data_IF_483899386191
#
_entry.id   IF_483899386191
#
_cell.length_a   1.000
_cell.length_b   1.000
_cell.length_c   1.000
_cell.angle_alpha   90.00
_cell.angle_beta   90.00
_cell.angle_gamma   90.00
#
_symmetry.space_group_name_H-M   'P 1'
#
loop_
_entity.id
_entity.type
_entity.pdbx_description
1 polymer ?
#
# COMPACT_ATOMS: atom_id res chain seq x y z
N UNK A 1 -4.41 -24.43 -3.58
CA UNK A 1 -3.89 -23.93 -4.66
C UNK A 1 -5.02 -23.71 -6.06
N UNK A 2 -6.17 -24.04 -5.63
CA UNK A 2 -7.16 -23.29 -6.35
C UNK A 2 -7.88 -21.95 -6.66
N UNK A 3 -7.11 -20.91 -5.05
CA UNK A 3 -7.03 -19.75 -5.78
C UNK A 3 -5.75 -19.12 -6.22
N UNK A 4 -4.55 -19.59 -6.75
CA UNK A 4 -3.42 -19.62 -7.32
C UNK A 4 -3.85 -20.01 -8.94
N UNK A 5 -4.80 -20.49 -8.96
CA UNK A 5 -5.54 -20.78 -10.39
C UNK A 5 -6.65 -19.56 -11.04
N UNK A 6 -7.41 -18.79 -9.91
CA UNK A 6 -7.92 -17.79 -9.78
C UNK A 6 -7.06 -16.30 -10.36
N UNK A 7 -5.89 -15.94 -9.88
CA UNK A 7 -5.24 -15.31 -10.10
C UNK A 7 -4.44 -15.36 -11.62
N UNK A 8 -3.98 -16.47 -12.07
CA UNK A 8 -3.53 -17.09 -13.40
C UNK A 8 -4.74 -16.70 -14.45
N UNK A 9 -5.83 -16.96 -14.40
CA UNK A 9 -7.15 -16.50 -14.77
C UNK A 9 -7.07 -14.91 -14.86
N UNK A 10 -6.92 -14.38 -14.14
CA UNK A 10 -6.60 -12.64 -14.23
C UNK A 10 -5.40 -12.12 -14.68
N UNK A 11 -4.61 -12.77 -14.80
CA UNK A 11 -3.38 -12.80 -15.53
C UNK A 11 -3.28 -13.29 -16.52
N UNK A 12 -3.94 -14.24 -17.58
CA UNK A 12 -4.03 -14.73 -18.80
C UNK A 12 -5.13 -13.78 -19.33
N UNK A 13 -6.16 -12.85 -18.45
CA UNK A 13 -7.22 -11.96 -19.32
C UNK A 13 -6.26 -11.01 -19.88
N UNK A 14 -5.77 -10.18 -18.56
CA UNK A 14 -4.34 -9.46 -18.80
C UNK A 14 -3.71 -9.11 -19.62
N UNK A 15 -3.17 -10.58 -19.79
CA UNK A 15 -1.98 -10.20 -21.23
C UNK A 15 -2.74 -10.56 -22.86
N UNK A 16 -3.97 -10.60 -22.49
CA UNK A 16 -4.87 -10.17 -23.88
C UNK A 16 -5.20 -8.63 -24.34
N UNK A 17 -5.19 -7.49 -22.78
CA UNK A 17 -5.13 -6.61 -22.87
C UNK A 17 -4.28 -5.32 -24.05
N UNK A 18 -4.67 -4.63 -24.56
CA UNK A 18 -3.58 -3.65 -25.75
C UNK A 18 -2.57 -2.83 -24.82
N UNK A 19 -3.37 -2.48 -23.53
CA UNK A 19 -2.91 -1.75 -22.76
C UNK A 19 -1.75 -2.11 -21.65
N UNK A 20 -1.79 -3.51 -21.62
CA UNK A 20 -0.48 -4.43 -20.99
C UNK A 20 0.47 -4.40 -21.75
N UNK A 21 1.68 -4.06 -20.81
CA UNK A 21 2.48 -4.68 -21.12
C UNK A 21 3.14 -5.98 -20.87
N UNK A 22 3.27 -6.97 -21.43
CA UNK A 22 2.80 -8.39 -21.43
C UNK A 22 4.09 -8.84 -20.72
N UNK A 23 5.21 -7.63 -20.73
CA UNK A 23 6.84 -8.19 -20.34
C UNK A 23 7.30 -8.02 -19.07
N UNK A 24 6.33 -7.35 -18.53
CA UNK A 24 7.05 -6.72 -17.17
C UNK A 24 5.50 -7.02 -16.39
N UNK A 25 5.13 -8.02 -15.93
CA UNK A 25 4.44 -8.53 -14.93
C UNK A 25 4.13 -8.47 -13.95
N UNK A 26 3.90 -8.03 -12.70
CA UNK A 26 4.39 -7.98 -11.09
C UNK A 26 2.55 -8.75 -10.48
N UNK A 27 3.44 -9.67 -9.76
CA UNK A 27 2.09 -10.01 -8.44
C UNK A 27 2.29 -9.72 -7.37
N UNK A 28 1.47 -8.95 -6.44
CA UNK A 28 1.27 -8.50 -5.60
C UNK A 28 0.06 -9.00 -4.56
N UNK A 29 0.51 -8.97 -3.61
CA UNK A 29 -0.34 -9.53 -2.36
C UNK A 29 -0.26 -9.48 -0.84
N UNK A 30 -1.34 -9.52 0.31
CA UNK A 30 -0.96 -8.76 1.42
C UNK A 30 -2.28 -10.20 1.85
N UNK A 31 -1.46 -10.59 3.22
CA UNK A 31 -2.12 -11.62 4.52
C UNK A 31 -2.19 -13.48 3.47
N UNK A 32 -3.29 -13.32 3.35
CA UNK A 32 -3.49 -15.16 2.25
C UNK A 32 -3.61 -14.05 1.01
N UNK A 33 -3.46 -13.03 0.64
CA UNK A 33 -3.07 -12.82 -0.58
C UNK A 33 -1.65 -13.02 -1.22
N UNK A 34 -0.69 -12.47 -0.20
CA UNK A 34 0.75 -13.04 0.05
C UNK A 34 1.12 -14.37 -0.19
N UNK A 35 0.34 -14.91 0.45
CA UNK A 35 0.34 -16.47 0.32
C UNK A 35 0.25 -17.13 -0.79
N UNK A 36 -0.48 -16.70 -1.38
CA UNK A 36 -1.12 -17.01 -2.77
C UNK A 36 -0.49 -16.57 -3.89
N UNK A 37 0.33 -15.45 -3.71
CA UNK A 37 1.00 -14.68 -4.85
C UNK A 37 1.99 -15.86 -4.80
N UNK A 38 2.78 -16.00 -3.92
CA UNK A 38 3.86 -17.27 -4.01
C UNK A 38 3.23 -18.35 -4.18
N UNK A 39 2.31 -19.06 -4.15
CA UNK A 39 1.71 -20.00 -4.56
C UNK A 39 1.92 -20.26 -6.15
N UNK A 40 1.04 -19.01 -6.73
CA UNK A 40 1.34 -18.41 -8.06
C UNK A 40 2.61 -18.71 -8.85
N UNK A 41 3.49 -18.13 -7.46
CA UNK A 41 5.03 -18.48 -8.13
C UNK A 41 5.43 -19.67 -8.66
N UNK A 42 5.15 -20.82 -8.07
CA UNK A 42 5.05 -22.04 -8.73
C UNK A 42 4.52 -22.75 -9.87
N UNK A 43 4.02 -22.11 -10.51
CA UNK A 43 3.58 -22.29 -12.36
C UNK A 43 2.96 -20.34 -12.96
N UNK A 44 4.20 -19.63 -12.79
CA UNK A 44 3.96 -18.47 -13.33
C UNK A 44 3.59 -18.50 -15.19
N UNK A 45 2.64 -17.76 -15.05
CA UNK A 45 2.30 -16.91 -17.06
C UNK A 45 3.70 -16.43 -17.19
N UNK A 46 3.92 -16.27 -18.42
CA UNK A 46 5.27 -15.80 -19.41
C UNK A 46 4.87 -14.14 -19.16
N UNK A 47 6.42 -13.76 -18.61
CA UNK A 47 5.85 -12.14 -18.13
C UNK A 47 6.08 -11.64 -17.02
N UNK A 48 5.55 -12.24 -15.81
CA UNK A 48 5.76 -11.91 -14.58
C UNK A 48 7.04 -12.31 -14.43
N UNK A 49 7.82 -11.20 -13.64
CA UNK A 49 9.01 -10.67 -13.68
C UNK A 49 9.36 -11.01 -11.92
N UNK A 50 8.08 -10.50 -11.06
CA UNK A 50 8.78 -10.60 -9.58
C UNK A 50 7.12 -10.67 -9.01
N UNK A 51 7.68 -11.28 -7.36
CA UNK A 51 6.23 -10.70 -6.78
C UNK A 51 6.78 -10.39 -5.38
N UNK A 52 5.28 -10.02 -4.68
CA UNK A 52 5.65 -9.37 -3.86
C UNK A 52 4.38 -9.83 -2.81
N UNK A 53 5.31 -10.17 -1.83
CA UNK A 53 4.49 -10.46 -0.28
C UNK A 53 4.32 -9.70 0.83
N UNK A 54 3.29 -9.35 1.18
CA UNK A 54 3.17 -8.20 2.09
C UNK A 54 2.20 -9.47 3.72
N UNK A 55 3.33 -9.37 4.32
CA UNK A 55 2.61 -10.26 5.46
C UNK A 55 1.92 -11.47 5.08
N UNK A 56 2.27 -12.10 4.50
CA UNK A 56 1.75 -13.50 3.51
C UNK A 56 1.49 -14.32 4.39
N UNK A 57 0.42 -14.94 4.67
CA UNK A 57 0.20 -16.59 5.58
C UNK A 57 -1.16 -16.64 5.02
N UNK A 58 -1.34 -17.97 6.18
CA UNK A 58 -3.03 -18.48 6.22
C UNK A 58 -3.13 -19.35 7.93
N UNK A 59 -3.93 -18.93 8.53
CA UNK A 59 -4.15 -19.22 9.97
C UNK A 59 -5.56 -20.26 9.97
N UNK A 60 -5.41 -21.41 10.22
CA UNK A 60 -6.42 -22.09 10.36
C UNK A 60 -6.52 -22.61 11.91
N UNK A 61 -6.95 -22.33 12.62
CA UNK A 61 -7.18 -22.25 13.78
C UNK A 61 -7.92 -23.72 14.37
N UNK A 62 -8.57 -24.25 13.22
CA UNK A 62 -9.04 -25.39 13.56
C UNK A 62 -8.45 -26.67 13.23
N UNK A 63 -6.90 -26.43 12.76
CA UNK A 63 -6.24 -27.45 12.41
C UNK A 63 -4.58 -27.24 13.40
N UNK A 64 -4.77 -28.34 14.10
CA UNK A 64 -3.68 -28.85 15.33
C UNK A 64 -2.60 -27.89 14.87
N UNK A 65 -2.00 -28.75 13.49
CA UNK A 65 -0.62 -28.10 13.01
C UNK A 65 -0.71 -27.27 11.90
N UNK A 66 -1.46 -26.10 12.01
CA UNK A 66 -1.47 -25.30 10.86
C UNK A 66 -0.20 -24.10 10.63
N UNK A 67 0.93 -23.84 11.90
CA UNK A 67 2.45 -23.48 11.71
C UNK A 67 2.72 -24.38 11.12
N UNK A 68 3.18 -25.58 11.46
CA UNK A 68 4.01 -26.31 10.19
C UNK A 68 3.41 -26.25 9.09
N UNK A 69 2.26 -26.67 8.89
CA UNK A 69 1.60 -27.21 7.73
C UNK A 69 1.90 -25.92 7.08
N UNK A 70 2.01 -24.45 6.85
CA UNK A 70 2.24 -23.22 6.29
C UNK A 70 3.46 -22.84 5.87
N UNK A 71 4.54 -23.76 7.07
CA UNK A 71 6.23 -23.80 6.53
C UNK A 71 5.87 -24.86 5.72
N UNK A 72 6.00 -26.01 5.51
CA UNK A 72 5.91 -27.04 4.67
C UNK A 72 5.33 -26.63 2.94
N UNK A 73 3.83 -25.36 3.28
CA UNK A 73 3.53 -25.39 1.82
C UNK A 73 5.12 -24.51 1.56
N UNK A 74 4.98 -23.21 2.01
CA UNK A 74 6.57 -22.46 1.58
C UNK A 74 7.64 -23.52 1.23
N UNK A 75 7.97 -24.30 2.12
CA UNK A 75 9.16 -25.21 1.03
C UNK A 75 8.66 -26.37 -0.13
N UNK A 76 7.74 -26.17 -0.24
CA UNK A 76 6.63 -26.93 -1.77
C UNK A 76 6.96 -25.50 -2.78
N UNK A 77 6.56 -24.68 -1.95
CA UNK A 77 6.90 -23.32 -3.41
C UNK A 77 8.18 -22.78 -3.48
N UNK A 78 9.09 -22.99 -2.80
CA UNK A 78 10.12 -22.42 -3.02
C UNK A 78 11.08 -23.71 -3.77
N UNK A 79 10.66 -24.94 -3.92
CA UNK A 79 11.13 -25.95 -4.87
C UNK A 79 10.45 -25.62 -6.14
N UNK A 80 9.48 -25.33 -6.55
CA UNK A 80 8.95 -24.88 -7.78
C UNK A 80 9.24 -23.71 -8.36
N UNK A 81 9.27 -22.55 -7.09
CA UNK A 81 9.32 -20.78 -7.73
C UNK A 81 10.37 -20.31 -8.12
N UNK A 82 11.18 -19.93 -9.14
CA UNK A 82 11.79 -19.50 -9.81
C UNK A 82 12.06 -17.92 -9.94
N UNK A 83 10.57 -17.51 -9.31
CA UNK A 83 10.57 -16.10 -9.62
C UNK A 83 11.05 -15.33 -8.67
N UNK A 84 11.78 -14.34 -8.78
CA UNK A 84 11.96 -13.57 -7.43
C UNK A 84 10.97 -13.00 -6.69
N UNK A 85 11.11 -12.79 -5.37
CA UNK A 85 10.22 -12.50 -4.58
C UNK A 85 10.72 -11.07 -3.49
N UNK A 86 9.90 -10.32 -3.00
CA UNK A 86 9.98 -9.80 -2.60
C UNK A 86 9.06 -10.05 -1.10
N UNK A 87 9.51 -10.27 0.12
CA UNK A 87 9.13 -10.66 1.72
C UNK A 87 8.85 -9.62 2.27
N UNK A 88 7.23 -8.53 2.88
CA UNK A 88 7.90 -7.38 3.93
C UNK A 88 6.79 -8.06 4.70
N UNK A 89 7.54 -8.21 6.41
CA UNK A 89 6.89 -8.35 7.28
C UNK A 89 7.37 -7.48 8.24
N UNK A 90 6.50 -6.92 9.36
CA UNK A 90 7.00 -6.46 10.55
C UNK A 90 6.69 -7.19 11.84
N UNK A 91 7.30 -6.62 12.68
CA UNK A 91 7.40 -7.50 14.19
C UNK A 91 6.08 -7.58 15.17
N UNK A 92 5.95 -6.63 15.23
CA UNK A 92 4.51 -6.91 15.87
C UNK A 92 2.73 -7.31 15.30
N UNK A 93 3.20 -8.12 14.02
CA UNK A 93 2.28 -8.83 13.54
C UNK A 93 1.15 -9.56 14.41
N UNK A 94 0.30 -9.21 14.42
CA UNK A 94 -0.65 -10.28 15.52
C UNK A 94 -1.17 -10.97 14.79
N UNK A 95 -1.06 -11.72 13.22
CA UNK A 95 -1.16 -13.18 13.27
C UNK A 95 0.24 -14.28 13.04
N UNK A 96 0.89 -13.27 12.54
CA UNK A 96 2.40 -14.51 12.21
C UNK A 96 3.41 -14.07 13.43
N UNK A 97 4.05 -14.93 14.58
CA UNK A 97 5.08 -14.81 15.10
C UNK A 97 5.86 -14.39 14.13
N UNK A 98 6.88 -14.19 15.00
CA UNK A 98 8.41 -13.39 14.10
C UNK A 98 9.19 -15.03 13.47
N UNK A 99 9.07 -15.88 14.74
CA UNK A 99 9.92 -17.27 14.70
C UNK A 99 8.89 -17.83 13.50
N UNK A 100 7.68 -17.80 13.08
CA UNK A 100 7.13 -18.84 11.97
C UNK A 100 7.46 -17.45 11.05
N UNK A 101 7.63 -16.47 10.84
CA UNK A 101 7.89 -15.92 9.75
C UNK A 101 8.98 -16.36 8.97
N UNK A 102 10.28 -16.03 10.00
CA UNK A 102 11.66 -16.86 9.61
C UNK A 102 11.52 -18.06 9.74
N UNK A 103 10.72 -19.27 9.89
CA UNK A 103 10.97 -20.40 9.20
C UNK A 103 9.80 -20.92 7.78
N UNK A 104 8.98 -19.78 7.92
CA UNK A 104 8.23 -19.63 6.47
C UNK A 104 9.35 -19.80 5.74
N UNK A 105 10.35 -18.36 5.73
CA UNK A 105 11.18 -17.60 4.63
C UNK A 105 12.54 -18.73 4.67
N UNK A 106 12.75 -19.25 5.47
CA UNK A 106 13.99 -20.27 5.63
C UNK A 106 13.72 -21.54 5.21
N UNK A 107 12.56 -22.06 4.86
CA UNK A 107 12.14 -23.34 4.31
C UNK A 107 11.97 -22.77 3.11
N UNK A 108 11.09 -21.18 2.59
CA UNK A 108 11.22 -21.67 1.14
C UNK A 108 12.46 -21.10 0.36
N UNK A 109 13.64 -20.57 0.72
CA UNK A 109 14.85 -20.15 0.74
C UNK A 109 15.82 -21.85 0.60
N UNK A 110 15.77 -22.47 1.33
CA UNK A 110 16.24 -23.74 1.72
C UNK A 110 15.37 -24.49 0.08
N UNK A 111 14.76 -24.71 0.03
CA UNK A 111 14.06 -25.27 -1.50
C UNK A 111 14.30 -24.90 -2.62
N UNK A 112 15.32 -23.52 -2.60
CA UNK A 112 15.55 -22.93 -3.62
C UNK A 112 15.05 -21.72 -4.15
N UNK A 113 13.81 -21.43 -3.65
CA UNK A 113 12.68 -20.00 -3.74
C UNK A 113 14.03 -18.89 -3.46
N UNK A 114 13.67 -18.14 -4.52
CA UNK A 114 14.45 -16.37 -4.35
C UNK A 114 13.64 -15.41 -4.14
N UNK A 115 13.81 -15.26 -2.09
CA UNK A 115 12.87 -14.22 -1.40
C UNK A 115 14.30 -13.16 -0.72
N UNK A 116 13.71 -11.88 -1.11
CA UNK A 116 14.14 -10.87 -0.48
C UNK A 116 13.47 -10.65 0.77
N UNK A 117 13.80 -10.21 1.62
CA UNK A 117 13.03 -10.20 3.01
C UNK A 117 13.71 -8.35 3.70
N UNK A 118 12.14 -8.18 3.98
CA UNK A 118 12.22 -7.01 4.66
C UNK A 118 11.69 -6.66 5.76
N UNK A 119 12.41 -6.66 6.77
CA UNK A 119 11.40 -6.40 8.63
C UNK A 119 11.38 -4.84 8.28
N UNK A 120 9.94 -4.72 8.79
CA UNK A 120 9.94 -3.00 8.31
C UNK A 120 9.95 -2.64 10.24
N UNK A 121 9.84 -3.55 10.91
CA UNK A 121 10.12 -2.99 12.44
C UNK A 121 8.48 -2.97 12.96
N UNK A 122 8.40 -2.35 13.88
CA UNK A 122 7.37 -2.45 14.38
C UNK A 122 6.46 -1.12 14.07
N UNK A 123 5.09 -1.50 13.71
CA UNK A 123 4.03 -0.62 12.83
C UNK A 123 2.79 -0.21 14.00
N UNK A 124 2.38 0.81 13.94
CA UNK A 124 1.54 1.24 14.71
C UNK A 124 1.32 0.18 15.88
N UNK A 125 0.06 -0.53 15.50
CA UNK A 125 -0.85 -1.54 16.86
C UNK A 125 -0.60 -2.93 16.52
N UNK A 126 -0.49 -2.81 15.18
CA UNK A 126 -0.47 -4.00 14.49
C UNK A 126 0.15 -4.00 12.98
N UNK A 127 1.53 -4.35 12.59
CA UNK A 127 2.27 -4.91 11.00
C UNK A 127 1.63 -5.15 10.60
N UNK A 128 0.30 -6.08 10.40
CA UNK A 128 -0.29 -6.75 9.80
C UNK A 128 -1.36 -5.81 8.57
N UNK A 129 -1.16 -4.36 9.15
CA UNK A 129 -2.52 -3.56 8.05
C UNK A 129 -0.91 -3.08 7.30
N UNK A 130 -0.05 -2.45 7.40
CA UNK A 130 1.30 -2.18 6.73
C UNK A 130 0.89 -1.74 5.24
N UNK A 131 0.05 -2.67 4.53
CA UNK A 131 0.04 -2.95 3.00
C UNK A 131 -1.26 -2.12 2.76
N UNK A 132 -2.09 -2.03 3.35
CA UNK A 132 -3.55 -1.26 3.04
C UNK A 132 -3.50 -0.22 4.06
N UNK A 133 -2.66 0.06 4.73
CA UNK A 133 -2.38 1.74 5.63
C UNK A 133 -1.35 2.70 4.94
N UNK A 134 -2.34 3.88 4.79
CA UNK A 134 -1.62 5.32 4.18
C UNK A 134 -0.23 5.60 4.35
N UNK A 135 -0.32 5.60 5.99
CA UNK A 135 0.70 5.91 6.34
C UNK A 135 2.55 4.73 6.06
N UNK A 136 1.68 3.43 5.74
CA UNK A 136 2.61 2.55 5.08
C UNK A 136 3.41 2.58 4.25
N UNK A 137 2.75 3.40 3.47
CA UNK A 137 3.41 3.63 1.89
C UNK A 137 5.14 4.01 1.77
N UNK A 138 4.75 4.98 2.78
CA UNK A 138 6.48 5.78 2.97
C UNK A 138 7.55 4.81 3.54
N UNK A 139 7.09 3.86 4.40
CA UNK A 139 7.85 2.82 4.59
C UNK A 139 8.30 1.41 3.87
N UNK A 140 7.33 0.97 3.47
CA UNK A 140 7.52 -0.28 2.56
C UNK A 140 8.04 0.06 0.88
N UNK A 141 7.57 1.05 0.67
CA UNK A 141 7.56 1.69 -0.58
C UNK A 141 9.32 1.50 -1.60
N UNK A 142 10.62 2.30 -0.69
CA UNK A 142 11.38 2.39 -0.89
C UNK A 142 12.08 0.99 -1.29
N UNK A 143 12.00 -0.13 -0.30
CA UNK A 143 11.92 -1.67 -0.44
C UNK A 143 11.39 -2.11 -2.07
N UNK A 144 10.07 -1.66 -2.07
CA UNK A 144 9.71 -2.23 -3.43
C UNK A 144 10.25 -1.47 -4.29
N UNK A 145 10.28 -0.13 -4.48
CA UNK A 145 11.20 0.59 -5.62
C UNK A 145 12.29 0.30 -5.63
N UNK A 146 13.39 0.13 -4.98
CA UNK A 146 14.56 -0.67 -5.30
C UNK A 146 14.00 -2.54 -6.01
N UNK A 147 13.55 -3.27 -5.06
CA UNK A 147 13.16 -4.62 -6.21
C UNK A 147 12.36 -4.04 -7.37
N UNK A 148 11.67 -3.26 -7.91
CA UNK A 148 11.62 -2.93 -9.47
C UNK A 148 12.34 -2.85 -10.22
N UNK A 149 13.00 -1.68 -9.63
CA UNK A 149 14.45 -1.18 -10.57
C UNK A 149 15.14 -1.97 -10.68
N UNK A 150 15.56 -3.49 -9.67
CA UNK A 150 16.30 -4.24 -10.14
C UNK A 150 15.52 -5.21 -11.39
N UNK A 151 14.63 -5.14 -11.40
CA UNK A 151 13.78 -6.29 -12.30
C UNK A 151 12.99 -5.42 -13.69
N UNK A 152 13.87 -4.47 -14.04
CA UNK A 152 13.74 -3.17 -15.33
C UNK A 152 12.05 -2.90 -14.95
N UNK A 153 11.37 -2.90 -13.94
CA UNK A 153 10.34 -1.54 -14.05
C UNK A 153 10.43 -0.61 -13.91
N UNK A 154 9.61 0.42 -14.61
CA UNK A 154 9.51 1.49 -14.55
C UNK A 154 9.56 2.11 -12.94
N UNK A 155 10.25 2.89 -12.64
CA UNK A 155 9.42 3.59 -11.25
C UNK A 155 9.70 5.06 -11.09
N UNK A 156 9.53 5.39 -12.27
CA UNK A 156 9.44 6.82 -12.48
C UNK A 156 8.23 7.25 -12.75
N UNK A 157 7.39 8.15 -11.79
CA UNK A 157 6.14 8.85 -12.13
C UNK A 157 6.06 9.43 -13.84
N UNK A 158 5.17 8.67 -14.32
CA UNK A 158 4.76 9.34 -15.63
C UNK A 158 3.60 10.41 -15.75
N UNK A 159 2.66 10.34 -14.47
CA UNK A 159 1.66 11.06 -14.79
C UNK A 159 1.85 11.94 -13.10
N UNK A 160 1.62 13.20 -13.23
CA UNK A 160 1.30 13.66 -11.79
C UNK A 160 0.03 13.79 -11.26
N UNK A 161 -0.42 13.44 -10.37
CA UNK A 161 -1.88 13.20 -9.74
C UNK A 161 -2.55 14.86 -9.73
N UNK A 162 -3.36 15.39 -10.40
CA UNK A 162 -4.09 16.33 -9.91
C UNK A 162 -3.49 17.44 -8.61
N UNK A 163 -3.60 16.49 -7.55
CA UNK A 163 -2.67 16.78 -6.59
C UNK A 163 -1.43 17.60 -6.57
N UNK A 164 -0.54 17.18 -7.86
CA UNK A 164 0.41 17.77 -8.04
C UNK A 164 0.56 18.69 -8.25
N UNK A 165 -0.09 19.47 -9.27
CA UNK A 165 -0.79 20.26 -10.57
C UNK A 165 -0.92 21.79 -9.20
N UNK A 166 -1.53 21.53 -7.98
CA UNK A 166 -1.52 22.76 -7.26
C UNK A 166 -0.35 23.82 -7.05
N UNK A 167 -0.39 24.88 -7.44
CA UNK A 167 0.94 25.37 -6.67
C UNK A 167 0.88 25.66 -5.29
N UNK A 168 1.88 25.62 -4.40
CA UNK A 168 2.46 26.09 -3.29
C UNK A 168 2.15 27.87 -3.07
N UNK A 169 0.84 27.74 -2.49
CA UNK A 169 0.49 29.35 -2.22
C UNK A 169 1.51 29.82 -1.34
N UNK A 170 2.12 29.33 -0.13
CA UNK A 170 2.90 30.34 0.59
C UNK A 170 1.82 30.88 1.48
N UNK A 171 0.60 30.71 1.33
CA UNK A 171 -0.62 31.76 2.55
C UNK A 171 -0.41 31.31 3.76
N UNK A 172 0.20 30.08 4.74
CA UNK A 172 0.78 30.17 6.14
C UNK A 172 1.50 28.61 5.72
N UNK A 173 2.52 28.85 7.05
CA UNK A 173 2.86 27.27 7.44
C UNK A 173 2.05 26.90 7.65
N UNK A 174 2.31 25.12 7.46
CA UNK A 174 0.94 23.91 7.31
C UNK A 174 0.50 23.46 8.82
N UNK A 175 1.63 23.75 9.63
CA UNK A 175 1.51 23.88 11.05
C UNK A 175 0.78 24.91 11.84
N UNK A 176 0.77 26.03 10.97
CA UNK A 176 -0.17 27.04 11.72
C UNK A 176 -1.67 26.64 11.65
N UNK A 177 -2.58 26.09 12.75
CA UNK A 177 -3.40 25.73 12.70
C UNK A 177 -4.86 27.04 12.98
N UNK A 178 -4.34 28.09 13.59
CA UNK A 178 -4.53 29.15 13.12
C UNK A 178 -4.84 30.17 12.40
N UNK A 179 -4.04 29.51 11.32
CA UNK A 179 -4.06 30.46 10.02
C UNK A 179 -4.72 29.89 8.95
N UNK A 180 -5.62 28.64 9.47
CA UNK A 180 -6.27 27.76 8.20
C UNK A 180 -8.04 28.44 8.75
N UNK A 181 -8.40 29.44 7.33
CA UNK A 181 -9.61 30.01 7.75
C UNK A 181 -10.46 29.63 8.00
N UNK A 182 -11.91 30.34 8.58
CA UNK A 182 -13.33 29.82 8.53
C UNK A 182 -13.09 29.01 9.51
N UNK A 183 -12.02 27.96 10.10
CA UNK A 183 -12.79 27.12 10.88
C UNK A 183 -12.92 27.14 12.12
N UNK A 184 -14.24 26.51 13.04
CA UNK A 184 -14.30 26.85 14.00
C UNK A 184 -13.17 25.48 14.83
N UNK A 185 -13.62 25.77 16.34
CA UNK A 185 -12.76 24.37 17.24
C UNK A 185 -12.56 23.54 16.51
N UNK A 186 -13.71 22.73 16.07
CA UNK A 186 -14.17 20.79 15.37
C UNK A 186 -13.34 20.81 14.44
N UNK A 187 -13.43 22.37 13.51
CA UNK A 187 -12.58 22.14 12.33
C UNK A 187 -10.99 22.40 12.72
N UNK A 188 -10.43 22.93 13.49
CA UNK A 188 -9.49 23.22 13.86
C UNK A 188 -8.93 21.81 14.81
N UNK A 189 -9.39 21.11 15.16
CA UNK A 189 -9.12 19.56 15.96
C UNK A 189 -9.22 18.46 14.51
N UNK A 190 -9.92 18.71 13.65
CA UNK A 190 -9.65 17.75 12.24
C UNK A 190 -8.42 18.20 11.74
N UNK A 191 -8.25 19.30 12.02
CA UNK A 191 -7.44 19.79 10.44
C UNK A 191 -5.63 19.48 11.81
N UNK A 192 -5.84 19.18 12.94
CA UNK A 192 -4.79 18.63 13.74
C UNK A 192 -5.07 17.20 13.36
N UNK A 193 -5.70 16.21 13.81
CA UNK A 193 -6.07 14.86 13.31
C UNK A 193 -5.23 14.80 11.74
N UNK A 194 -5.87 15.90 10.90
CA UNK A 194 -5.08 15.82 9.29
C UNK A 194 -3.86 15.27 9.61
N UNK A 195 -3.15 16.52 9.99
CA UNK A 195 -1.40 16.98 10.36
C UNK A 195 -0.70 15.62 11.08
N UNK A 196 -1.24 14.70 11.77
CA UNK A 196 -0.82 13.20 12.43
C UNK A 196 -0.84 12.52 11.33
N UNK A 197 -1.38 12.42 9.70
CA UNK A 197 -1.19 11.54 9.25
C UNK A 197 0.08 11.69 8.20
N UNK A 198 0.32 10.74 7.28
CA UNK A 198 1.54 10.49 6.42
C UNK A 198 1.02 10.92 5.01
N UNK A 199 1.71 10.71 4.12
CA UNK A 199 1.21 11.58 2.59
C UNK A 199 0.87 10.04 2.11
N UNK A 200 -0.17 10.04 0.92
CA UNK A 200 -0.57 11.57 0.32
C UNK A 200 -1.62 11.79 1.54
N UNK A 201 -1.94 13.14 1.40
CA UNK A 201 -3.06 13.80 1.89
C UNK A 201 -3.66 14.56 2.03
N UNK A 202 -4.93 15.15 1.94
CA UNK A 202 -5.52 16.36 1.73
C UNK A 202 -6.87 16.87 2.39
N UNK A 203 -6.27 17.94 2.59
CA UNK A 203 -7.62 18.99 3.52
C UNK A 203 -7.85 20.28 2.78
N UNK A 204 -9.39 19.97 2.72
CA UNK A 204 -10.23 20.49 2.19
C UNK A 204 -11.44 21.69 3.40
N UNK A 205 -11.59 22.98 2.88
CA UNK A 205 -12.73 23.32 3.23
C UNK A 205 -13.18 24.52 2.35
N UNK A 206 -14.27 25.03 3.21
CA UNK A 206 -15.52 26.28 1.96
C UNK A 206 -15.37 27.09 2.92
N UNK A 207 -15.34 28.17 2.17
CA UNK A 207 -15.99 29.80 3.31
C UNK A 207 -16.77 29.51 4.16
N UNK A 208 -17.74 28.77 4.42
CA UNK A 208 -18.50 28.53 5.55
C UNK A 208 -17.71 27.83 6.28
N UNK A 209 -16.76 27.29 6.31
CA UNK A 209 -15.85 27.03 7.51
C UNK A 209 -16.66 25.17 7.58
N UNK A 210 -17.01 24.38 6.63
CA UNK A 210 -17.31 23.07 6.31
C UNK A 210 -15.86 22.62 5.63
N UNK A 211 -15.60 21.30 6.23
CA UNK A 211 -14.27 20.97 5.44
C UNK A 211 -14.54 19.46 5.60
N UNK A 212 -13.20 19.20 4.70
CA UNK A 212 -13.18 17.58 4.66
C UNK A 212 -11.33 16.96 4.76
N UNK A 213 -11.27 15.88 5.15
CA UNK A 213 -10.02 15.30 4.62
C UNK A 213 -9.83 14.03 4.48
N UNK A 214 -8.76 13.87 2.85
CA UNK A 214 -8.50 12.16 2.79
C UNK A 214 -7.28 12.00 2.83
N UNK A 215 -7.10 10.62 3.18
CA UNK A 215 -5.33 10.63 3.23
C UNK A 215 -5.28 9.00 2.44
N UNK A 216 -4.18 8.55 1.73
CA UNK A 216 -3.85 7.65 0.87
C UNK A 216 -4.87 6.78 -0.03
N UNK A 217 -4.94 6.08 -0.97
CA UNK A 217 -6.34 5.37 -1.67
C UNK A 217 -6.02 5.94 -2.85
N UNK A 218 -7.04 5.94 -3.60
CA UNK A 218 -6.68 6.05 -4.81
C UNK A 218 -7.98 7.82 -5.02
N UNK A 219 -7.17 8.44 -5.20
CA UNK A 219 -8.18 9.94 -5.69
C UNK A 219 -8.50 10.39 -4.26
N UNK A 220 -7.22 11.04 -3.52
CA UNK A 220 -7.85 11.61 -2.45
C UNK A 220 -8.07 13.22 -2.41
N UNK A 221 -7.57 13.79 -3.11
CA UNK A 221 -8.29 14.90 -3.51
C UNK A 221 -9.74 15.01 -3.76
N UNK A 222 -9.80 14.22 -5.01
CA UNK A 222 -11.57 14.33 -5.38
C UNK A 222 -12.61 13.81 -4.20
N UNK A 223 -11.80 12.66 -3.27
CA UNK A 223 -12.28 12.20 -2.37
C UNK A 223 -13.11 13.71 -1.05
N UNK A 224 -11.35 13.90 -0.57
CA UNK A 224 -11.84 15.00 0.20
C UNK A 224 -12.92 16.10 -0.40
N UNK A 225 -12.56 16.62 -1.66
CA UNK A 225 -13.45 17.40 -2.45
C UNK A 225 -15.08 16.98 -2.11
N UNK A 226 -15.77 15.57 -2.47
CA UNK A 226 -16.94 15.38 -2.65
C UNK A 226 -17.29 15.26 -1.32
N UNK A 227 -16.83 15.14 -0.24
CA UNK A 227 -17.12 14.61 1.37
C UNK A 227 -16.94 15.91 1.85
N UNK A 228 -16.48 16.82 1.60
CA UNK A 228 -16.59 18.46 2.04
C UNK A 228 -18.07 19.22 0.97
N UNK A 229 -18.01 18.77 -0.05
CA UNK A 229 -19.03 19.50 -0.71
C UNK A 229 -20.69 18.88 -0.48
N UNK A 230 -20.66 17.60 -0.01
CA UNK A 230 -21.49 16.60 0.60
C UNK A 230 -22.11 17.72 2.16
N UNK A 231 -21.47 19.09 2.69
CA UNK A 231 -21.68 19.14 3.83
C UNK A 231 -22.25 20.73 3.49
N UNK A 232 -21.39 20.63 2.11
CA UNK A 232 -21.40 22.86 2.13
C UNK A 232 -22.26 23.17 0.47
N UNK A 233 -23.27 24.21 1.14
CA UNK A 233 -23.31 24.78 -0.15
C UNK A 233 -22.64 25.73 -1.21
N UNK A 234 -21.52 26.05 -0.50
CA UNK A 234 -20.26 26.99 -1.16
C UNK A 234 -19.70 25.75 -1.45
N UNK A 235 -19.23 26.16 -2.65
CA UNK A 235 -17.83 25.17 -3.47
C UNK A 235 -16.58 25.04 -1.89
N UNK A 236 -16.15 23.77 -2.23
CA UNK A 236 -15.13 23.55 -0.97
C UNK A 236 -13.70 23.74 -2.25
N UNK A 237 -12.63 23.83 -1.80
CA UNK A 237 -11.39 23.98 -2.56
C UNK A 237 -10.14 23.61 -1.71
N UNK A 238 -9.28 22.67 -2.33
CA UNK A 238 -8.12 22.40 -1.16
C UNK A 238 -7.53 23.63 -0.08
N UNK A 239 -7.31 23.37 0.76
CA UNK A 239 -6.21 24.61 1.38
C UNK A 239 -4.68 23.73 1.75
N UNK A 240 -4.78 22.53 1.99
CA UNK A 240 -3.61 21.68 2.18
C UNK A 240 -3.28 20.27 1.35
N UNK A 241 -2.21 20.11 0.62
CA UNK A 241 -1.85 18.98 -0.30
C UNK A 241 -0.88 18.50 0.78
N UNK A 242 -0.81 17.38 0.90
CA UNK A 242 0.64 16.60 1.59
C UNK A 242 1.13 18.04 2.50
N UNK A 243 2.40 18.30 2.77
CA UNK A 243 2.88 19.24 3.64
C UNK A 243 3.43 20.74 2.98
N UNK A 244 2.59 20.92 1.88
CA UNK A 244 2.19 22.23 1.20
C UNK A 244 0.82 22.96 1.13
N UNK A 245 0.81 23.80 1.80
CA UNK A 245 -0.36 24.95 1.66
C UNK A 245 -0.66 25.52 0.63
N UNK A 246 -1.84 25.21 -0.30
CA UNK A 246 -2.07 25.51 -1.48
C UNK A 246 -3.23 26.47 -1.61
N UNK A 247 -3.93 26.96 -0.45
CA UNK A 247 -4.91 28.31 -0.26
C UNK A 247 -4.68 29.07 -0.64
N UNK A 248 -5.60 29.71 -1.95
CA UNK A 248 -5.50 30.48 -2.59
C UNK A 248 -6.73 31.72 -1.32
N UNK A 249 -6.36 33.06 -1.16
CA UNK A 249 -7.60 33.84 -0.52
C UNK A 249 -7.85 34.43 -2.18
N UNK A 250 -9.00 34.70 -2.30
CA UNK A 250 -9.90 35.46 -3.21
C UNK A 250 -10.24 37.20 -2.65
#
# INVERSE_FOLDING_TARGET
MRQANDVRAAVVYMLKQPYVDVSRILISGSSQGGLITIAYGTRPDAGVRGLINFNGGSRQVKCQNWGQNIVNAFASYGHSSHIPSLWIYGENDSFWPQELIRQMLNAYRSAGGQAEFVDIGIFKTNSHSLAGDPDGTSIWWPSVEAFLNRLGFPTKVLYRSPEDILPVSHFAPIDQIDAVPYLDMKGKNGYREFLKHGNPRIFTLSDQGKWSFAIGGYDPLGRALSDCQKKSEHLCKPYAIDDDVVWVQQ
#
